data_IF_285009526784
#
_entry.id   IF_285009526784
#
_cell.length_a   1.000
_cell.length_b   1.000
_cell.length_c   1.000
_cell.angle_alpha   90.00
_cell.angle_beta   90.00
_cell.angle_gamma   90.00
#
_symmetry.space_group_name_H-M   'P 1'
#
loop_
_entity.id
_entity.type
_entity.pdbx_description
1 polymer ?
#
# COMPACT_ATOMS: atom_id res chain seq x y z
N UNK A 1 -48.80 -16.72 -39.97
CA UNK A 1 -48.48 -15.67 -38.82
C UNK A 1 -48.49 -16.43 -37.52
N UNK A 2 -47.23 -16.85 -37.06
CA UNK A 2 -46.89 -17.45 -36.05
C UNK A 2 -46.24 -16.58 -35.02
N UNK A 3 -46.75 -16.23 -33.79
CA UNK A 3 -46.33 -15.13 -32.92
C UNK A 3 -44.84 -15.41 -32.58
N UNK A 4 -43.91 -14.46 -33.10
CA UNK A 4 -42.39 -14.45 -32.51
C UNK A 4 -42.88 -14.62 -30.62
N UNK A 5 -41.73 -15.77 -30.47
CA UNK A 5 -41.45 -15.43 -28.68
C UNK A 5 -39.95 -14.89 -28.47
N UNK A 6 -40.31 -13.74 -27.80
CA UNK A 6 -39.48 -12.91 -27.54
C UNK A 6 -38.14 -13.35 -26.25
N UNK A 7 -36.84 -13.32 -27.13
CA UNK A 7 -35.68 -14.16 -26.53
C UNK A 7 -35.74 -13.16 -25.35
N UNK A 8 -35.60 -13.86 -24.08
CA UNK A 8 -35.16 -13.34 -23.09
C UNK A 8 -33.95 -12.68 -22.62
N UNK A 9 -33.80 -11.48 -22.23
CA UNK A 9 -32.20 -11.05 -22.57
C UNK A 9 -31.63 -11.87 -21.07
N UNK A 10 -30.63 -12.40 -21.03
CA UNK A 10 -29.92 -12.91 -19.92
C UNK A 10 -29.23 -11.68 -19.13
N UNK A 11 -29.93 -11.78 -17.58
CA UNK A 11 -29.71 -11.22 -16.36
C UNK A 11 -28.32 -10.43 -16.86
N UNK A 12 -28.44 -9.01 -16.68
CA UNK A 12 -26.97 -8.22 -16.11
C UNK A 12 -26.66 -8.67 -14.97
N UNK A 13 -25.19 -8.63 -15.13
CA UNK A 13 -24.38 -9.26 -13.80
C UNK A 13 -24.68 -7.89 -12.89
N UNK A 14 -25.11 -8.60 -11.36
CA UNK A 14 -25.08 -7.48 -10.35
C UNK A 14 -23.42 -6.55 -10.27
N UNK A 15 -23.77 -5.23 -10.22
CA UNK A 15 -22.73 -4.67 -10.21
C UNK A 15 -21.72 -5.07 -8.90
N UNK A 16 -20.70 -5.07 -8.71
CA UNK A 16 -19.89 -5.38 -7.89
C UNK A 16 -19.76 -4.08 -6.62
N UNK A 17 -20.42 -3.99 -5.48
CA UNK A 17 -20.32 -2.58 -4.82
C UNK A 17 -19.73 -2.17 -3.66
N UNK A 18 -18.29 -2.68 -4.12
CA UNK A 18 -17.31 -2.49 -3.57
C UNK A 18 -15.68 -1.88 -4.24
N UNK A 19 -15.16 -1.15 -3.79
CA UNK A 19 -13.94 -0.97 -4.36
C UNK A 19 -12.60 -1.47 -3.54
N UNK A 20 -11.35 -1.06 -4.07
CA UNK A 20 -10.32 -1.44 -3.45
C UNK A 20 -9.15 -0.69 -4.41
N UNK A 21 -8.68 -0.66 -2.82
CA UNK A 21 -7.28 0.55 -2.89
C UNK A 21 -6.27 0.20 -2.11
N UNK A 22 -5.13 -0.18 -2.76
CA UNK A 22 -3.78 0.21 -2.22
C UNK A 22 -3.72 0.64 -0.77
N UNK A 23 -2.90 0.40 0.26
CA UNK A 23 -2.41 1.09 1.30
C UNK A 23 -1.11 1.42 1.14
N UNK A 24 -0.94 2.45 0.89
CA UNK A 24 0.22 3.40 0.43
C UNK A 24 1.38 3.46 1.59
N UNK A 25 2.87 3.91 1.47
CA UNK A 25 3.62 4.12 2.75
C UNK A 25 3.30 5.21 3.13
N UNK A 26 3.72 6.39 4.50
CA UNK A 26 3.35 7.41 4.82
C UNK A 26 3.98 8.31 3.65
N UNK A 27 5.34 7.98 3.28
CA UNK A 27 6.18 8.83 2.17
C UNK A 27 4.82 9.01 0.84
N UNK A 28 3.99 8.24 0.64
CA UNK A 28 3.49 8.32 -0.76
C UNK A 28 1.75 9.07 -0.24
N UNK A 29 1.89 8.57 1.02
CA UNK A 29 0.36 9.27 1.29
C UNK A 29 0.27 10.59 1.91
N UNK A 30 1.08 11.37 2.33
CA UNK A 30 1.51 12.36 3.66
C UNK A 30 1.40 13.38 2.24
N UNK A 31 0.80 14.78 2.91
CA UNK A 31 1.06 15.91 1.86
C UNK A 31 2.54 16.47 1.55
N UNK A 32 2.65 16.91 0.45
CA UNK A 32 3.88 17.63 0.41
C UNK A 32 4.67 18.92 1.47
N UNK A 33 5.71 18.15 2.33
CA UNK A 33 6.40 18.84 2.82
C UNK A 33 7.10 19.95 2.39
N UNK A 34 7.40 21.27 2.72
CA UNK A 34 7.96 22.56 2.29
C UNK A 34 8.76 22.88 3.17
N UNK A 35 9.82 23.17 2.10
CA UNK A 35 11.21 24.35 2.51
C UNK A 35 10.97 25.35 1.96
N UNK A 36 11.87 26.15 3.01
CA UNK A 36 11.68 27.94 2.16
C UNK A 36 13.00 28.08 1.79
N UNK A 37 12.84 28.96 0.58
CA UNK A 37 13.98 29.11 -0.03
C UNK A 37 14.48 30.24 -0.82
N UNK A 38 15.01 30.87 -0.93
CA UNK A 38 15.41 32.67 -1.71
C UNK A 38 15.43 32.39 -3.48
N UNK A 39 14.12 33.01 -3.70
CA UNK A 39 14.25 33.15 -5.41
C UNK A 39 14.33 34.57 -5.64
N UNK A 40 14.77 34.74 -7.12
CA UNK A 40 14.58 36.18 -7.91
C UNK A 40 14.33 36.09 -9.13
N UNK A 41 14.14 37.38 -9.66
CA UNK A 41 13.65 37.58 -11.08
C UNK A 41 14.82 37.50 -11.94
N UNK A 42 14.96 36.87 -13.10
CA UNK A 42 15.47 36.81 -14.25
C UNK A 42 15.63 38.23 -14.82
N UNK A 43 16.32 39.18 -14.72
CA UNK A 43 16.19 40.86 -15.76
C UNK A 43 16.33 40.26 -16.56
N UNK A 44 17.14 40.10 -17.36
CA UNK A 44 17.92 39.20 -18.74
C UNK A 44 17.35 37.78 -18.96
N UNK A 45 16.60 37.42 -19.49
CA UNK A 45 16.34 35.90 -20.20
C UNK A 45 17.79 35.47 -20.70
N UNK A 46 18.66 36.15 -21.32
CA UNK A 46 19.39 35.40 -22.18
C UNK A 46 20.51 34.87 -21.19
N UNK A 47 20.43 35.56 -20.12
CA UNK A 47 21.66 35.48 -18.85
C UNK A 47 21.51 33.98 -18.28
N UNK A 48 19.71 33.65 -18.35
CA UNK A 48 19.69 32.59 -17.96
C UNK A 48 20.07 31.52 -17.16
N UNK A 49 20.75 30.91 -18.69
CA UNK A 49 21.77 29.99 -18.74
C UNK A 49 23.24 29.59 -17.90
N UNK A 50 23.56 30.96 -18.07
CA UNK A 50 25.03 31.65 -17.24
C UNK A 50 24.89 31.76 -15.20
N UNK A 51 23.45 32.43 -15.24
CA UNK A 51 23.52 32.35 -13.61
C UNK A 51 22.83 31.02 -13.22
N UNK A 52 22.33 29.60 -14.08
CA UNK A 52 21.54 28.72 -13.35
C UNK A 52 23.48 27.61 -12.74
N UNK A 53 24.25 27.95 -14.14
CA UNK A 53 25.69 27.28 -14.11
C UNK A 53 26.18 28.08 -12.74
N UNK A 54 26.44 28.77 -12.48
CA UNK A 54 26.98 29.73 -11.43
C UNK A 54 26.53 29.90 -9.99
N UNK A 55 24.93 30.01 -10.05
CA UNK A 55 24.13 29.70 -8.87
C UNK A 55 24.20 27.92 -8.40
N UNK A 56 24.66 27.18 -9.38
CA UNK A 56 24.49 25.75 -9.23
C UNK A 56 25.96 25.48 -8.25
N UNK A 57 26.63 26.17 -8.63
CA UNK A 57 28.57 26.17 -8.22
C UNK A 57 28.47 26.39 -6.93
N UNK A 58 27.96 27.62 -6.13
CA UNK A 58 28.04 27.89 -4.78
C UNK A 58 27.00 27.03 -4.22
N UNK A 59 25.57 27.12 -4.96
CA UNK A 59 24.04 26.60 -4.22
C UNK A 59 23.67 25.57 -4.97
N UNK A 60 24.44 24.16 -4.98
CA UNK A 60 23.95 23.03 -5.40
C UNK A 60 22.57 22.27 -5.31
N UNK A 61 21.81 22.91 -3.98
CA UNK A 61 20.72 22.46 -3.39
C UNK A 61 20.20 21.06 -3.43
N UNK A 62 21.35 20.24 -2.24
CA UNK A 62 21.26 19.37 -2.38
C UNK A 62 19.96 18.82 -1.73
N UNK A 63 19.54 17.36 -1.78
CA UNK A 63 18.06 17.21 -1.95
C UNK A 63 16.84 17.48 -2.52
N UNK A 64 17.24 18.54 -3.36
CA UNK A 64 15.61 18.66 -3.83
C UNK A 64 15.67 19.11 -5.52
N UNK A 65 17.31 18.30 -6.28
CA UNK A 65 17.23 17.88 -7.25
C UNK A 65 15.85 17.70 -8.30
N UNK A 66 14.73 17.27 -7.51
CA UNK A 66 13.27 17.03 -8.53
C UNK A 66 13.02 18.97 -8.59
N UNK A 67 12.97 19.90 -8.15
CA UNK A 67 12.92 20.96 -8.16
C UNK A 67 13.04 21.71 -9.32
N UNK A 68 12.78 22.19 -10.64
CA UNK A 68 12.94 22.64 -11.55
C UNK A 68 13.82 24.35 -11.37
N UNK A 69 14.95 24.43 -11.42
CA UNK A 69 15.25 25.42 -10.78
C UNK A 69 14.87 27.03 -11.16
N UNK A 70 14.53 26.89 -12.60
CA UNK A 70 13.79 28.28 -12.92
C UNK A 70 12.97 28.14 -12.87
N UNK A 71 11.67 28.77 -13.42
CA UNK A 71 10.24 28.82 -13.96
C UNK A 71 9.92 30.55 -14.31
N UNK A 72 8.58 30.22 -15.25
CA UNK A 72 8.15 31.54 -15.43
C UNK A 72 7.61 32.28 -14.29
N UNK A 73 7.25 33.72 -14.30
CA UNK A 73 6.99 34.27 -13.17
C UNK A 73 5.14 34.23 -12.98
N UNK A 74 4.51 34.01 -12.16
CA UNK A 74 3.35 33.74 -11.81
C UNK A 74 2.18 34.86 -12.66
N UNK A 75 2.83 36.17 -12.49
CA UNK A 75 2.33 37.41 -13.16
C UNK A 75 2.22 37.72 -14.05
N UNK A 76 1.32 37.57 -15.04
CA UNK A 76 1.22 37.77 -16.56
C UNK A 76 1.77 39.30 -16.87
N UNK A 77 1.77 40.28 -15.92
CA UNK A 77 2.02 41.46 -15.80
C UNK A 77 3.72 42.13 -15.77
N UNK A 78 4.37 41.39 -15.07
CA UNK A 78 5.66 41.05 -14.67
C UNK A 78 7.05 41.46 -15.96
N UNK A 79 7.06 42.42 -15.66
CA UNK A 79 8.37 42.51 -16.58
C UNK A 79 9.71 41.73 -16.95
N UNK A 80 9.85 40.75 -15.92
CA UNK A 80 10.46 39.62 -15.89
C UNK A 80 10.04 38.42 -16.10
N UNK A 81 10.33 37.82 -17.38
CA UNK A 81 9.36 36.46 -17.25
C UNK A 81 9.79 35.69 -16.98
N UNK A 82 10.79 35.56 -16.23
CA UNK A 82 11.39 34.39 -15.32
C UNK A 82 11.78 34.29 -14.13
N UNK A 83 11.66 33.41 -13.09
CA UNK A 83 12.49 33.66 -11.43
C UNK A 83 13.05 32.19 -11.92
N UNK A 84 14.54 32.50 -10.87
CA UNK A 84 15.16 31.86 -10.34
C UNK A 84 15.75 31.14 -8.86
N UNK A 85 15.62 29.81 -8.43
CA UNK A 85 16.33 29.95 -6.82
C UNK A 85 17.26 29.88 -7.07
N UNK A 86 17.11 30.60 -5.87
CA UNK A 86 19.06 31.37 -5.36
C UNK A 86 19.54 30.44 -4.61
N UNK A 87 18.80 30.22 -3.23
CA UNK A 87 19.65 29.04 -2.25
C UNK A 87 18.33 28.75 -1.60
N UNK A 88 18.83 27.72 -0.49
CA UNK A 88 17.96 27.46 0.52
C UNK A 88 18.17 28.39 1.44
N UNK A 89 17.22 28.51 2.36
CA UNK A 89 17.17 29.68 3.61
C UNK A 89 18.27 29.12 4.26
N UNK A 90 18.07 27.69 4.50
CA UNK A 90 19.30 27.03 5.82
C UNK A 90 20.43 27.36 5.20
N UNK A 91 20.99 27.45 4.03
CA UNK A 91 22.15 27.32 2.99
C UNK A 91 23.16 28.83 3.20
N UNK A 92 22.10 30.06 3.72
CA UNK A 92 22.92 31.51 4.17
C UNK A 92 22.63 31.88 5.51
N UNK A 93 24.19 31.91 5.61
CA UNK A 93 24.19 32.92 7.54
C UNK A 93 25.23 34.34 7.44
N UNK A 94 24.77 35.13 8.42
CA UNK A 94 23.44 34.53 8.88
C UNK A 94 21.74 34.88 8.14
N UNK A 95 20.99 34.51 8.21
CA UNK A 95 19.89 34.60 7.72
C UNK A 95 19.69 36.09 7.63
N UNK A 96 19.00 36.79 6.19
CA UNK A 96 19.09 38.22 6.52
C UNK A 96 17.28 38.57 7.04
N UNK A 97 17.13 39.34 7.12
CA UNK A 97 16.00 40.30 7.33
C UNK A 97 15.29 40.66 6.58
N UNK A 98 13.95 40.56 6.44
CA UNK A 98 13.25 39.92 4.79
C UNK A 98 13.32 41.83 5.03
N UNK A 99 13.55 43.02 5.75
CA UNK A 99 13.25 44.44 5.22
C UNK A 99 15.28 44.75 4.35
N UNK A 100 16.17 44.00 4.86
CA UNK A 100 17.82 43.95 4.11
C UNK A 100 17.61 43.05 3.02
N UNK A 101 16.52 42.10 2.57
CA UNK A 101 17.30 41.10 1.64
C UNK A 101 17.53 41.80 0.21
N UNK A 102 18.80 41.13 -0.37
CA UNK A 102 19.21 41.73 -0.76
C UNK A 102 20.14 40.58 -2.18
N UNK A 103 20.34 40.78 -3.04
CA UNK A 103 21.25 39.60 -3.99
C UNK A 103 22.25 39.21 -3.41
N UNK A 104 23.27 41.02 -2.98
CA UNK A 104 24.28 40.69 -2.59
C UNK A 104 24.86 40.36 -1.00
N UNK A 105 23.67 39.89 -0.38
CA UNK A 105 23.74 39.45 1.04
C UNK A 105 23.25 38.04 0.89
N UNK A 106 22.96 37.86 -0.22
CA UNK A 106 22.76 35.64 -0.49
C UNK A 106 24.24 35.12 -1.36
N UNK A 107 24.55 36.36 -1.87
CA UNK A 107 25.72 35.58 -2.61
C UNK A 107 27.13 36.87 -2.39
N UNK A 108 28.18 35.40 -2.70
CA UNK A 108 29.45 36.77 -2.36
C UNK A 108 29.82 36.88 -3.76
N UNK A 109 29.73 37.91 -3.20
CA UNK A 109 30.04 39.17 -4.54
C UNK A 109 31.37 38.94 -5.82
N UNK A 110 32.22 38.13 -5.10
CA UNK A 110 33.81 37.79 -5.60
C UNK A 110 33.64 36.35 -6.75
N UNK A 111 32.20 35.61 -6.29
CA UNK A 111 31.90 34.34 -7.41
C UNK A 111 30.98 34.33 -7.79
N UNK A 112 29.98 35.64 -8.07
CA UNK A 112 28.90 35.10 -8.88
C UNK A 112 28.59 36.78 -10.02
N UNK A 113 28.71 36.80 -10.79
CA UNK A 113 28.37 37.99 -11.42
C UNK A 113 26.65 38.06 -11.05
N UNK A 114 26.43 39.21 -10.21
CA UNK A 114 25.12 39.31 -9.79
C UNK A 114 24.28 40.00 -11.00
N UNK A 115 24.63 40.34 -11.93
CA UNK A 115 24.17 41.59 -13.36
C UNK A 115 23.28 40.29 -13.73
N UNK A 116 21.33 40.92 -14.09
CA UNK A 116 21.19 40.21 -14.57
C UNK A 116 20.01 39.69 -13.33
N UNK A 117 20.26 39.47 -12.34
CA UNK A 117 18.92 39.23 -11.04
C UNK A 117 18.19 40.04 -10.53
N UNK A 118 17.22 40.18 -10.12
CA UNK A 118 15.82 40.83 -9.71
C UNK A 118 16.18 41.14 -7.76
N UNK A 119 15.36 41.52 -7.26
CA UNK A 119 14.79 42.02 -6.07
C UNK A 119 15.02 40.17 -5.18
N UNK A 120 15.12 39.64 -4.60
CA UNK A 120 14.99 38.64 -3.87
C UNK A 120 13.92 38.39 -3.18
N UNK A 121 13.08 37.11 -3.40
CA UNK A 121 11.82 37.00 -2.55
C UNK A 121 12.24 36.02 -1.79
N UNK A 122 11.08 35.40 -0.53
CA UNK A 122 10.96 34.44 0.05
C UNK A 122 9.89 33.38 -1.13
N UNK A 123 10.27 32.16 -1.12
CA UNK A 123 8.85 31.19 -1.61
C UNK A 123 9.19 29.47 -1.00
N UNK A 124 8.46 28.93 -1.12
CA UNK A 124 8.13 27.27 -0.87
C UNK A 124 8.40 26.66 -1.80
N UNK A 125 9.22 25.43 -1.28
CA UNK A 125 9.60 24.56 -2.22
C UNK A 125 9.03 23.24 -1.94
N UNK A 126 8.65 21.96 -2.21
CA UNK A 126 8.87 20.30 -2.21
C UNK A 126 10.00 20.43 -1.49
N UNK A 127 10.22 19.63 -0.41
CA UNK A 127 11.21 19.30 0.06
C UNK A 127 11.53 17.78 -0.41
N UNK A 128 10.67 17.16 -0.94
CA UNK A 128 11.10 15.21 -1.78
C UNK A 128 10.25 15.19 -2.82
N UNK A 129 10.39 14.75 -3.60
CA UNK A 129 10.35 14.42 -5.07
C UNK A 129 8.95 13.89 -4.68
N UNK A 130 7.74 14.39 -5.06
CA UNK A 130 6.73 13.61 -5.31
C UNK A 130 6.50 12.03 -5.62
N UNK A 131 5.76 10.98 -4.88
CA UNK A 131 5.99 10.01 -5.10
C UNK A 131 4.73 9.21 -6.05
N UNK A 132 3.34 9.76 -5.75
CA UNK A 132 2.05 10.00 -6.62
C UNK A 132 1.74 11.04 -7.25
N UNK A 133 0.92 10.82 -8.07
CA UNK A 133 -0.03 12.06 -9.04
C UNK A 133 -0.62 12.97 -7.95
N UNK A 134 -1.41 13.04 -7.27
CA UNK A 134 -1.89 14.08 -6.22
C UNK A 134 -0.89 14.60 -4.98
N UNK A 135 0.34 14.15 -4.94
CA UNK A 135 1.22 14.84 -4.42
C UNK A 135 2.10 15.46 -5.21
N UNK A 136 2.41 15.26 -6.81
CA UNK A 136 3.08 15.93 -7.47
C UNK A 136 2.36 17.31 -8.26
N UNK A 137 0.68 17.10 -8.30
CA UNK A 137 -0.11 18.26 -8.39
C UNK A 137 -0.33 19.32 -7.19
N UNK A 138 -0.22 18.73 -5.80
CA UNK A 138 0.07 19.71 -4.46
C UNK A 138 1.56 20.54 -4.93
N UNK A 139 2.22 19.58 -5.07
CA UNK A 139 3.67 20.11 -5.28
C UNK A 139 4.01 21.32 -6.00
N UNK A 140 3.97 21.16 -7.39
CA UNK A 140 3.64 21.61 -8.52
C UNK A 140 3.00 23.18 -8.33
N UNK A 141 1.82 23.85 -7.72
CA UNK A 141 1.27 24.76 -7.19
C UNK A 141 2.94 25.52 -6.27
N UNK A 142 3.52 25.04 -5.47
CA UNK A 142 4.19 25.70 -5.19
C UNK A 142 5.60 26.20 -6.08
N UNK A 143 6.06 25.18 -6.33
CA UNK A 143 7.09 25.32 -7.04
C UNK A 143 6.94 24.12 -8.30
N UNK A 144 7.50 24.45 -9.85
CA UNK A 144 7.07 23.46 -10.67
C UNK A 144 8.20 22.23 -10.34
N UNK A 145 8.08 21.11 -10.35
CA UNK A 145 8.40 19.89 -10.10
C UNK A 145 8.88 18.63 -11.35
N UNK A 146 10.02 17.92 -11.40
CA UNK A 146 9.57 16.76 -11.70
C UNK A 146 9.15 15.52 -11.31
N UNK A 147 8.22 14.94 -11.96
CA UNK A 147 7.46 14.32 -11.35
C UNK A 147 7.63 12.45 -12.34
N UNK A 148 8.12 11.77 -12.21
CA UNK A 148 7.76 10.12 -12.88
C UNK A 148 7.36 9.58 -12.32
N UNK A 149 6.16 9.31 -13.08
CA UNK A 149 4.93 8.63 -12.76
C UNK A 149 5.23 7.31 -12.87
N UNK A 150 4.45 6.68 -11.11
CA UNK A 150 4.64 5.59 -11.50
C UNK A 150 3.30 4.73 -11.70
N UNK A 151 2.97 4.47 -12.84
CA UNK A 151 1.89 3.98 -13.74
C UNK A 151 1.08 3.00 -12.72
N UNK A 152 1.40 2.12 -11.98
CA UNK A 152 0.65 1.54 -11.37
C UNK A 152 0.44 1.73 -9.98
N UNK A 153 0.92 2.76 -8.90
CA UNK A 153 0.55 3.55 -8.06
C UNK A 153 -0.55 4.16 -8.39
N UNK A 154 -0.52 5.05 -9.75
CA UNK A 154 -1.64 5.97 -10.32
C UNK A 154 -2.74 5.73 -10.66
N UNK A 155 -3.07 4.45 -11.30
CA UNK A 155 -3.77 2.98 -11.88
C UNK A 155 -4.54 2.71 -10.35
N UNK A 156 -3.78 2.22 -9.35
CA UNK A 156 -4.04 1.67 -7.79
C UNK A 156 -5.11 3.19 -7.51
N UNK A 157 -4.55 4.23 -7.67
CA UNK A 157 -5.32 5.15 -6.75
C UNK A 157 -6.36 5.23 -6.71
N UNK A 158 -6.77 5.14 -8.10
CA UNK A 158 -7.88 5.14 -9.33
C UNK A 158 -8.99 3.86 -9.19
N UNK A 159 -8.82 2.96 -8.03
CA UNK A 159 -9.07 1.71 -7.90
C UNK A 159 -9.35 0.73 -9.05
N UNK A 160 -7.87 1.09 -10.23
CA UNK A 160 -8.92 0.44 -11.69
C UNK A 160 -7.38 -0.83 -11.68
N UNK A 161 -6.80 -1.06 -10.57
CA UNK A 161 -5.77 -1.98 -10.42
C UNK A 161 -6.13 -3.44 -10.84
N UNK A 162 -7.56 -3.66 -10.49
CA UNK A 162 -7.73 -4.87 -10.74
C UNK A 162 -8.95 -5.14 -11.75
N UNK A 163 -8.86 -6.01 -12.83
CA UNK A 163 -9.90 -6.10 -13.38
C UNK A 163 -10.77 -6.71 -12.87
N UNK A 164 -12.33 -6.62 -13.56
CA UNK A 164 -13.37 -7.12 -13.49
C UNK A 164 -13.59 -8.44 -12.62
N UNK A 165 -12.73 -9.57 -13.81
CA UNK A 165 -12.31 -11.11 -12.76
C UNK A 165 -11.69 -11.36 -11.99
N UNK A 166 -10.93 -10.77 -11.51
CA UNK A 166 -10.07 -10.16 -10.32
C UNK A 166 -11.11 -9.66 -9.29
N UNK A 167 -11.71 -8.63 -9.38
CA UNK A 167 -12.60 -8.40 -8.32
C UNK A 167 -13.26 -9.55 -8.05
N UNK A 168 -13.99 -10.31 -9.14
CA UNK A 168 -15.04 -11.57 -8.88
C UNK A 168 -14.40 -12.60 -8.06
N UNK A 169 -12.92 -13.12 -8.57
CA UNK A 169 -12.11 -13.72 -7.43
C UNK A 169 -11.82 -13.21 -6.23
N UNK A 170 -11.61 -12.04 -5.89
CA UNK A 170 -11.56 -11.44 -4.59
C UNK A 170 -12.32 -11.48 -3.72
N UNK A 171 -13.81 -11.49 -4.38
CA UNK A 171 -14.88 -11.24 -4.14
C UNK A 171 -15.13 -13.06 -3.36
N UNK A 172 -15.01 -13.86 -3.97
CA UNK A 172 -15.37 -15.46 -3.64
C UNK A 172 -14.31 -15.94 -2.89
N UNK A 173 -13.10 -15.22 -2.72
CA UNK A 173 -12.09 -15.26 -1.32
C UNK A 173 -12.35 -14.58 -0.18
N UNK A 174 -12.64 -13.33 -0.17
CA UNK A 174 -13.40 -12.70 0.87
C UNK A 174 -14.53 -13.13 1.43
N UNK A 175 -15.69 -13.60 0.26
CA UNK A 175 -16.60 -14.19 0.86
C UNK A 175 -16.96 -15.82 1.80
N UNK A 176 -15.68 -16.64 1.47
CA UNK A 176 -15.17 -17.62 2.44
C UNK A 176 -14.36 -16.86 3.68
N UNK A 177 -13.41 -15.99 4.19
CA UNK A 177 -13.15 -15.63 5.15
C UNK A 177 -14.35 -14.73 5.89
N UNK A 178 -15.73 -14.45 5.17
CA UNK A 178 -16.53 -13.64 6.35
C UNK A 178 -17.23 -15.08 6.48
N UNK A 179 -17.79 -16.23 5.72
CA UNK A 179 -18.59 -17.06 5.96
C UNK A 179 -17.74 -17.63 7.25
N UNK A 180 -15.97 -18.11 7.65
CA UNK A 180 -15.40 -17.95 8.45
C UNK A 180 -15.51 -17.82 9.35
N UNK A 181 -15.45 -16.23 9.77
CA UNK A 181 -15.76 -15.25 10.10
C UNK A 181 -17.25 -15.58 11.14
N UNK A 182 -18.35 -15.95 10.52
CA UNK A 182 -20.25 -16.18 10.83
C UNK A 182 -19.65 -17.73 11.68
N UNK A 183 -18.84 -18.55 11.42
CA UNK A 183 -18.72 -19.84 12.30
C UNK A 183 -18.09 -19.73 13.14
N UNK A 184 -16.78 -19.14 13.04
CA UNK A 184 -16.22 -18.42 14.47
C UNK A 184 -17.32 -17.85 15.53
N UNK A 185 -17.90 -16.74 15.06
CA UNK A 185 -18.85 -16.15 16.38
C UNK A 185 -20.16 -16.80 16.71
N UNK A 186 -20.64 -18.31 15.94
CA UNK A 186 -21.82 -18.97 16.37
C UNK A 186 -20.99 -19.71 17.66
N UNK A 187 -19.71 -20.01 17.67
CA UNK A 187 -18.57 -20.69 18.41
C UNK A 187 -18.69 -19.90 19.91
N UNK A 188 -19.01 -18.79 19.64
CA UNK A 188 -18.91 -17.63 20.53
C UNK A 188 -17.34 -17.21 20.38
N UNK A 189 -16.91 -16.87 19.52
CA UNK A 189 -15.63 -16.29 18.96
C UNK A 189 -15.80 -14.68 18.20
N UNK A 190 -14.70 -13.67 18.90
CA UNK A 190 -14.90 -12.62 17.53
C UNK A 190 -14.76 -13.14 16.40
N UNK A 191 -15.71 -11.84 15.64
CA UNK A 191 -16.44 -12.25 14.28
C UNK A 191 -15.35 -11.73 13.17
N UNK A 192 -13.89 -12.81 13.08
CA UNK A 192 -13.04 -12.50 12.18
C UNK A 192 -12.51 -14.10 11.68
N UNK A 193 -12.60 -13.47 10.34
CA UNK A 193 -12.46 -14.69 9.22
C UNK A 193 -10.95 -14.53 8.71
N UNK A 194 -10.51 -15.56 8.18
CA UNK A 194 -9.55 -14.95 7.37
C UNK A 194 -9.04 -16.09 6.17
N UNK A 195 -8.93 -16.39 4.95
CA UNK A 195 -8.23 -17.38 4.34
C UNK A 195 -6.75 -17.29 3.51
N UNK A 196 -6.09 -17.77 3.19
CA UNK A 196 -4.79 -18.01 2.90
C UNK A 196 -5.08 -18.50 1.14
N UNK A 197 -4.80 -17.81 -0.06
CA UNK A 197 -5.14 -18.45 -1.30
C UNK A 197 -3.33 -18.39 -1.75
N UNK A 198 -3.38 -19.62 -2.61
CA UNK A 198 -2.31 -19.80 -3.65
C UNK A 198 -2.58 -18.76 -4.74
N UNK A 199 -1.78 -17.57 -5.39
CA UNK A 199 -2.37 -16.59 -6.48
C UNK A 199 -2.38 -17.65 -7.82
N UNK A 200 -1.45 -18.37 -7.73
CA UNK A 200 -1.02 -18.88 -9.07
C UNK A 200 -2.12 -20.57 -9.12
N UNK A 201 -2.54 -21.32 -8.53
CA UNK A 201 -3.53 -22.03 -8.48
C UNK A 201 -4.88 -21.58 -8.52
N UNK A 202 -5.11 -20.77 -7.55
CA UNK A 202 -6.43 -19.64 -7.21
C UNK A 202 -7.50 -20.49 -6.35
N UNK A 203 -6.64 -21.80 -5.41
CA UNK A 203 -7.10 -21.96 -4.59
C UNK A 203 -6.74 -22.22 -3.15
N UNK A 204 -7.74 -21.79 -2.36
CA UNK A 204 -7.59 -21.58 -1.00
C UNK A 204 -6.84 -22.80 -0.27
N UNK A 205 -5.95 -22.38 0.27
CA UNK A 205 -5.08 -22.84 0.98
C UNK A 205 -5.16 -23.83 2.44
N UNK A 206 -5.78 -22.29 2.94
CA UNK A 206 -5.82 -22.46 4.45
C UNK A 206 -7.82 -21.47 5.08
N UNK A 207 -7.98 -21.91 5.35
CA UNK A 207 -9.37 -21.23 6.20
C UNK A 207 -9.04 -21.50 8.16
N UNK A 208 -9.82 -20.22 8.28
CA UNK A 208 -8.92 -20.17 9.66
C UNK A 208 -10.81 -18.76 10.11
N UNK A 209 -10.70 -19.06 11.47
CA UNK A 209 -11.19 -18.00 12.29
C UNK A 209 -10.61 -17.86 13.70
N UNK A 210 -10.67 -16.50 14.34
CA UNK A 210 -10.70 -16.50 15.35
C UNK A 210 -11.02 -17.21 16.15
N UNK A 211 -9.83 -18.02 16.84
CA UNK A 211 -9.60 -18.93 18.52
C UNK A 211 -9.34 -18.66 19.65
N UNK A 212 -9.63 -17.13 19.78
CA UNK A 212 -9.18 -16.81 21.33
C UNK A 212 -10.06 -17.26 22.58
N UNK A 213 -11.33 -17.83 22.17
CA UNK A 213 -12.33 -18.22 23.04
C UNK A 213 -11.90 -19.72 23.80
N UNK A 214 -10.48 -19.68 23.04
CA UNK A 214 -9.83 -21.37 23.71
C UNK A 214 -8.67 -20.79 24.78
N UNK A 215 -7.98 -21.17 25.10
CA UNK A 215 -6.51 -21.28 26.11
C UNK A 215 -5.33 -20.02 25.85
N UNK A 216 -5.40 -19.58 23.79
CA UNK A 216 -4.58 -19.06 23.81
C UNK A 216 -5.04 -17.33 23.28
N UNK A 217 -4.38 -16.37 23.86
CA UNK A 217 -4.91 -15.01 23.21
C UNK A 217 -4.19 -14.64 22.05
N UNK A 218 -3.20 -15.41 21.18
CA UNK A 218 -2.86 -15.25 20.13
C UNK A 218 -3.32 -15.51 19.03
N UNK A 219 -4.41 -16.88 18.90
CA UNK A 219 -5.12 -17.40 18.51
C UNK A 219 -5.79 -16.54 17.38
N UNK A 220 -5.54 -15.54 16.89
CA UNK A 220 -6.18 -14.36 16.20
C UNK A 220 -6.43 -15.75 14.57
N UNK A 221 -7.43 -15.14 13.74
CA UNK A 221 -7.66 -15.76 12.15
C UNK A 221 -6.63 -15.71 11.10
N UNK A 222 -5.72 -14.88 10.99
CA UNK A 222 -4.57 -14.78 10.61
C UNK A 222 -3.44 -15.91 11.30
N UNK A 223 -3.29 -15.42 12.32
CA UNK A 223 -2.38 -16.63 12.97
C UNK A 223 -2.84 -18.00 12.62
N UNK A 224 -3.69 -18.62 12.80
CA UNK A 224 -4.77 -19.42 12.71
C UNK A 224 -4.48 -20.32 10.97
N UNK A 225 -4.56 -19.41 10.44
CA UNK A 225 -4.25 -19.37 8.69
C UNK A 225 -2.68 -19.52 8.83
N UNK A 226 -2.13 -19.43 9.18
CA UNK A 226 -0.39 -19.06 8.93
C UNK A 226 0.33 -20.27 9.58
N UNK A 227 -0.66 -20.79 10.92
CA UNK A 227 -0.06 -21.87 11.82
C UNK A 227 -0.70 -23.45 10.91
N UNK A 228 -2.38 -23.31 10.14
CA UNK A 228 -2.63 -24.11 8.83
C UNK A 228 -1.94 -24.42 7.64
N UNK A 229 -1.08 -23.49 7.59
CA UNK A 229 -0.56 -23.94 6.18
C UNK A 229 1.12 -24.55 6.80
N UNK A 230 1.70 -24.14 7.73
CA UNK A 230 3.06 -24.71 8.31
C UNK A 230 2.88 -26.16 8.82
N UNK A 231 1.75 -26.18 9.00
CA UNK A 231 0.99 -27.47 9.41
C UNK A 231 0.62 -28.37 8.46
N UNK A 232 0.22 -28.06 7.31
CA UNK A 232 0.04 -28.62 5.93
C UNK A 232 1.18 -28.84 5.48
N UNK A 233 2.30 -28.06 5.55
CA UNK A 233 3.90 -28.49 4.76
C UNK A 233 4.68 -29.20 6.08
N UNK A 234 4.14 -29.57 7.21
CA UNK A 234 4.84 -30.62 8.21
C UNK A 234 5.34 -30.07 8.93
N UNK A 235 4.95 -28.84 8.93
CA UNK A 235 5.44 -28.01 10.50
C UNK A 235 3.94 -27.88 11.44
N UNK A 236 3.71 -26.61 11.63
CA UNK A 236 2.85 -26.08 12.99
C UNK A 236 2.96 -26.27 14.28
N UNK A 237 2.18 -25.62 14.92
CA UNK A 237 2.43 -25.52 16.44
C UNK A 237 0.89 -25.98 17.02
N UNK A 238 -0.01 -25.75 16.31
CA UNK A 238 -1.37 -26.17 17.16
C UNK A 238 -2.09 -26.93 16.80
N UNK A 239 -3.41 -27.09 17.27
CA UNK A 239 -4.03 -28.37 17.00
C UNK A 239 -5.45 -27.37 16.63
N UNK A 240 -6.24 -27.19 15.27
CA UNK A 240 -7.35 -26.80 15.79
C UNK A 240 -8.25 -27.54 15.46
N UNK A 241 -8.42 -28.81 15.71
CA UNK A 241 -9.49 -30.30 15.86
C UNK A 241 -10.61 -29.84 16.59
N UNK A 242 -10.85 -28.68 17.33
CA UNK A 242 -12.39 -27.89 17.95
C UNK A 242 -13.15 -27.34 17.17
N UNK A 243 -12.40 -27.01 16.03
CA UNK A 243 -12.82 -25.54 15.06
C UNK A 243 -12.98 -25.93 13.73
N UNK A 244 -14.24 -26.59 13.43
CA UNK A 244 -14.44 -27.89 11.80
C UNK A 244 -14.21 -27.01 10.91
N UNK A 245 -14.66 -25.40 10.96
CA UNK A 245 -14.01 -24.44 9.67
C UNK A 245 -12.86 -24.05 10.07
N UNK A 246 -11.51 -24.43 11.14
CA UNK A 246 -10.18 -24.13 10.47
C UNK A 246 -9.44 -25.18 10.06
N UNK A 247 -9.24 -24.85 8.56
CA UNK A 247 -8.35 -26.19 7.96
C UNK A 247 -7.60 -25.69 6.59
N UNK A 248 -6.86 -26.65 6.81
CA UNK A 248 -5.84 -26.87 5.20
C UNK A 248 -6.59 -27.64 4.58
N UNK A 249 -6.23 -26.93 3.52
CA UNK A 249 -7.09 -27.84 1.73
C UNK A 249 -5.66 -28.33 1.54
N UNK A 250 -5.70 -29.95 1.28
CA UNK A 250 -4.77 -30.60 0.56
C UNK A 250 -4.54 -30.12 -0.59
N UNK A 251 -3.88 -29.98 -1.42
CA UNK A 251 -3.70 -30.24 -2.96
C UNK A 251 -3.66 -31.11 -3.35
N UNK A 252 -4.99 -31.49 -4.12
CA UNK A 252 -6.02 -32.89 -4.56
C UNK A 252 -4.54 -32.97 -5.70
N UNK A 253 -3.77 -33.65 -5.40
CA UNK A 253 -3.15 -34.34 -6.49
C UNK A 253 -4.06 -35.78 -7.54
N UNK A 254 -4.78 -35.15 -8.65
CA UNK A 254 -5.10 -35.83 -9.28
C UNK A 254 -6.70 -36.09 -8.76
N UNK A 255 -7.94 -36.70 -9.76
CA UNK A 255 -9.30 -36.63 -9.83
C UNK A 255 -9.54 -38.35 -9.63
N UNK A 256 -8.68 -39.31 -9.19
CA UNK A 256 -9.18 -40.25 -8.93
C UNK A 256 -8.35 -40.81 -7.68
N UNK A 257 -9.11 -40.55 -6.32
CA UNK A 257 -9.51 -41.85 -5.04
C UNK A 257 -10.43 -41.15 -4.18
N UNK A 258 -11.37 -41.95 -4.10
CA UNK A 258 -12.84 -41.50 -3.32
C UNK A 258 -12.59 -41.32 -1.94
N UNK A 259 -13.53 -41.00 -1.50
CA UNK A 259 -13.66 -40.35 0.12
C UNK A 259 -12.95 -41.58 1.03
N UNK A 260 -12.02 -41.50 1.60
CA UNK A 260 -11.80 -42.06 3.08
C UNK A 260 -11.45 -41.03 3.85
N UNK A 261 -12.01 -41.24 4.97
CA UNK A 261 -11.87 -40.66 6.47
C UNK A 261 -10.61 -40.91 6.85
N UNK A 262 -9.55 -40.51 7.04
CA UNK A 262 -7.74 -40.72 7.37
C UNK A 262 -8.05 -40.32 8.59
N UNK A 263 -7.76 -40.95 9.70
CA UNK A 263 -7.44 -40.99 11.19
C UNK A 263 -5.93 -40.89 11.20
N UNK A 264 -5.11 -39.98 12.00
CA UNK A 264 -3.95 -39.44 12.08
C UNK A 264 -2.99 -40.32 12.77
N UNK A 265 -2.12 -41.41 11.58
CA UNK A 265 -0.91 -41.44 12.10
C UNK A 265 -0.50 -42.31 10.78
N UNK A 266 0.57 -41.58 10.00
CA UNK A 266 1.37 -41.21 8.73
C UNK A 266 2.59 -40.68 9.45
N UNK A 267 3.78 -41.65 9.51
CA UNK A 267 4.89 -41.24 9.77
C UNK A 267 5.13 -40.76 8.41
N UNK A 268 5.55 -39.75 8.13
CA UNK A 268 6.32 -39.11 6.80
C UNK A 268 7.63 -39.08 6.94
N UNK A 269 8.17 -40.48 7.18
CA UNK A 269 9.40 -40.62 6.83
C UNK A 269 9.70 -42.12 5.36
N UNK A 270 8.73 -42.01 4.77
CA UNK A 270 8.62 -43.08 3.53
C UNK A 270 8.02 -42.31 2.31
N UNK A 271 8.12 -40.88 1.65
CA UNK A 271 7.90 -40.57 0.36
C UNK A 271 9.38 -40.85 -0.73
N UNK A 272 9.09 -41.83 -1.80
CA UNK A 272 9.92 -42.07 -2.40
C UNK A 272 10.17 -40.61 -3.53
N UNK A 273 11.46 -40.46 -3.67
CA UNK A 273 12.42 -39.44 -4.82
C UNK A 273 11.54 -39.15 -6.01
N UNK A 274 10.13 -39.32 -6.57
CA UNK A 274 9.82 -38.54 -7.69
C UNK A 274 8.86 -37.80 -7.23
N UNK A 275 9.11 -36.47 -8.30
CA UNK A 275 8.79 -35.12 -8.01
C UNK A 275 9.04 -34.53 -7.00
N UNK A 276 9.97 -33.64 -6.10
CA UNK A 276 10.37 -32.41 -5.46
C UNK A 276 9.50 -31.60 -5.83
N UNK A 277 8.20 -31.67 -5.80
CA UNK A 277 7.60 -30.00 -6.03
C UNK A 277 8.18 -29.44 -4.75
N UNK A 278 8.90 -28.09 -4.64
CA UNK A 278 9.41 -27.32 -3.86
C UNK A 278 8.15 -26.72 -3.54
N UNK A 279 7.81 -27.29 -1.82
CA UNK A 279 6.58 -26.49 -1.31
C UNK A 279 7.50 -25.08 -0.69
N UNK A 280 6.69 -23.88 -0.97
CA UNK A 280 7.27 -23.10 -0.12
C UNK A 280 7.57 -22.45 1.12
N UNK A 281 8.46 -21.91 1.66
CA UNK A 281 8.76 -21.49 3.36
C UNK A 281 7.00 -20.74 3.42
N UNK A 282 6.68 -21.63 4.46
CA UNK A 282 5.17 -21.32 4.98
C UNK A 282 4.51 -20.48 4.00
N UNK A 283 4.29 -19.27 4.30
CA UNK A 283 3.36 -18.31 3.04
C UNK A 283 3.61 -17.80 2.41
N UNK A 284 5.00 -18.01 1.76
CA UNK A 284 5.96 -17.35 0.72
C UNK A 284 5.34 -16.89 -0.63
N UNK A 285 5.34 -16.07 -1.11
CA UNK A 285 3.89 -15.83 -1.70
C UNK A 285 2.83 -16.10 -2.10
N UNK A 286 2.33 -16.31 -1.42
CA UNK A 286 0.65 -16.52 -1.37
C UNK A 286 0.05 -15.32 -0.93
N UNK A 287 -1.62 -15.50 -1.22
CA UNK A 287 -2.21 -14.04 -0.78
C UNK A 287 -3.31 -14.22 0.85
N UNK A 288 -3.33 -13.31 1.12
CA UNK A 288 -4.58 -13.21 2.35
C UNK A 288 -5.51 -12.12 2.52
N UNK A 289 -6.73 -12.90 2.44
CA UNK A 289 -7.99 -12.50 2.78
C UNK A 289 -8.52 -12.72 4.05
N UNK A 290 -8.48 -11.19 4.89
CA UNK A 290 -9.22 -10.94 6.05
C UNK A 290 -9.94 -9.98 6.76
N UNK A 291 -10.88 -10.26 6.60
CA UNK A 291 -12.46 -9.66 6.83
C UNK A 291 -11.72 -8.02 8.10
N UNK A 292 -10.93 -8.20 8.86
CA UNK A 292 -10.88 -7.35 9.74
C UNK A 292 -9.35 -6.87 9.69
N UNK A 293 -8.74 -5.54 9.43
CA UNK A 293 -7.30 -4.98 9.42
C UNK A 293 -6.57 -6.25 10.63
N UNK A 294 -5.20 -6.60 9.85
CA UNK A 294 -4.63 -7.55 11.12
C UNK A 294 -3.79 -6.64 12.25
N UNK A 295 -4.28 -6.76 13.17
CA UNK A 295 -3.06 -6.02 14.53
C UNK A 295 -1.84 -6.11 14.19
N UNK A 296 -0.76 -5.36 14.97
CA UNK A 296 0.75 -5.52 15.18
C UNK A 296 1.55 -6.70 15.09
N UNK A 297 0.66 -7.85 15.69
CA UNK A 297 1.30 -9.14 16.09
C UNK A 297 0.66 -9.90 14.40
N UNK A 298 -0.32 -9.64 14.52
CA UNK A 298 -0.65 -10.44 12.74
C UNK A 298 0.02 -9.88 11.74
N UNK A 299 0.39 -8.75 11.82
CA UNK A 299 0.99 -7.91 10.68
C UNK A 299 2.43 -8.96 10.69
N UNK A 300 3.06 -8.36 11.87
CA UNK A 300 4.84 -8.83 11.66
C UNK A 300 4.95 -10.22 11.68
N UNK A 301 3.75 -10.97 12.07
CA UNK A 301 3.46 -12.71 11.87
C UNK A 301 3.72 -13.21 10.29
N UNK A 302 2.91 -11.86 9.49
CA UNK A 302 2.89 -12.05 7.82
C UNK A 302 3.74 -11.33 7.14
N UNK A 303 4.99 -10.84 7.85
CA UNK A 303 6.10 -10.27 7.12
C UNK A 303 7.11 -11.71 7.79
N UNK A 304 7.27 -11.86 8.98
CA UNK A 304 7.63 -13.77 9.16
C UNK A 304 7.35 -14.78 7.74
N UNK A 305 6.23 -14.78 7.93
CA UNK A 305 6.06 -15.83 7.06
C UNK A 305 6.07 -15.72 5.47
N UNK A 306 6.39 -14.68 5.07
CA UNK A 306 6.63 -13.80 3.43
C UNK A 306 5.63 -14.38 2.77
N UNK A 307 4.42 -13.49 3.19
CA UNK A 307 3.11 -13.17 2.37
C UNK A 307 3.24 -12.33 1.31
N UNK A 308 2.87 -12.95 -0.01
CA UNK A 308 2.81 -11.62 -1.12
C UNK A 308 1.87 -10.69 -0.68
N UNK A 309 0.50 -10.56 -0.62
CA UNK A 309 -0.42 -9.81 -0.86
C UNK A 309 -1.52 -10.19 0.77
N UNK A 310 -2.27 -8.72 0.91
CA UNK A 310 -3.12 -9.31 1.65
C UNK A 310 -4.21 -8.00 1.48
N UNK A 311 -5.45 -8.64 1.31
CA UNK A 311 -6.56 -7.97 0.95
C UNK A 311 -7.55 -8.05 2.37
N UNK A 312 -8.15 -6.69 2.72
CA UNK A 312 -8.81 -6.78 4.64
C UNK A 312 -9.86 -6.29 3.85
N UNK A 313 -11.25 -6.48 4.65
CA UNK A 313 -12.19 -5.56 4.35
C UNK A 313 -12.23 -4.31 4.99
N UNK A 314 -12.37 -4.60 6.29
CA UNK A 314 -12.44 -3.00 7.31
C UNK A 314 -11.45 -2.89 7.74
N UNK A 315 -11.31 -1.43 8.33
CA UNK A 315 -10.40 -1.25 9.11
C UNK A 315 -10.29 -1.49 10.79
N UNK A 316 -8.95 -1.84 11.38
CA UNK A 316 -9.36 -1.80 13.00
C UNK A 316 -8.68 -0.90 13.66
N UNK A 317 -8.90 -0.62 14.97
CA UNK A 317 -8.95 0.40 15.88
C UNK A 317 -7.19 0.00 16.21
N UNK A 318 -6.34 -1.15 16.18
CA UNK A 318 -5.23 -1.64 16.34
C UNK A 318 -4.60 -2.21 15.41
N UNK A 319 -5.40 -1.80 13.72
CA UNK A 319 -4.92 -1.87 12.76
C UNK A 319 -3.16 -1.78 12.18
N UNK A 320 -2.67 -2.51 11.77
CA UNK A 320 -0.98 -2.06 11.69
C UNK A 320 -0.93 -2.19 10.09
N UNK A 321 -1.79 -2.61 8.91
CA UNK A 321 -1.97 -2.09 7.61
C UNK A 321 -1.77 -1.01 7.09
N UNK A 322 -2.87 -0.36 7.71
CA UNK A 322 -3.46 1.20 7.48
C UNK A 322 -3.89 2.14 8.29
N UNK A 323 -4.07 2.39 10.02
CA UNK A 323 -4.98 2.24 10.22
C UNK A 323 -3.97 3.31 11.54
N UNK A 324 -3.24 2.49 12.49
CA UNK A 324 -1.90 2.62 13.35
C UNK A 324 -0.63 2.67 12.73
N UNK A 325 -0.66 1.78 12.02
CA UNK A 325 1.32 1.32 11.72
C UNK A 325 0.66 0.97 10.04
N UNK A 326 1.87 1.22 9.13
CA UNK A 326 2.23 0.38 7.98
C UNK A 326 3.11 -0.37 7.80
N UNK A 327 3.00 -1.66 8.42
CA UNK A 327 4.35 -2.43 9.14
C UNK A 327 4.82 -2.88 7.81
N UNK A 328 3.74 -3.28 6.80
CA UNK A 328 3.89 -4.15 5.22
C UNK A 328 5.30 -2.63 4.86
N UNK A 329 5.27 -1.28 4.89
CA UNK A 329 6.15 -0.43 4.33
C UNK A 329 7.27 -0.50 4.92
N UNK A 330 7.72 -0.62 5.80
CA UNK A 330 8.90 -0.13 7.11
C UNK A 330 10.17 -0.76 6.29
N UNK A 331 11.13 0.54 5.81
CA UNK A 331 12.39 -0.12 5.31
C UNK A 331 13.41 -1.24 5.75
N UNK A 332 13.07 -1.33 6.92
CA UNK A 332 14.35 -1.80 8.04
C UNK A 332 13.67 -3.16 7.79
N UNK A 333 12.42 -3.70 7.78
CA UNK A 333 12.57 -5.09 7.15
C UNK A 333 12.32 -6.02 6.57
N UNK A 334 12.96 -7.16 6.40
CA UNK A 334 13.74 -7.83 5.10
C UNK A 334 12.60 -8.35 4.58
N UNK A 335 11.31 -8.61 4.84
CA UNK A 335 10.28 -9.00 3.92
C UNK A 335 9.19 -7.39 3.50
N UNK A 336 8.93 -7.22 2.40
CA UNK A 336 8.17 -6.70 1.81
C UNK A 336 6.65 -6.96 1.05
N UNK A 337 5.17 -6.28 1.26
CA UNK A 337 3.86 -7.28 0.51
C UNK A 337 2.96 -6.27 0.13
N UNK A 338 2.51 -6.21 -0.87
CA UNK A 338 1.16 -5.20 -1.33
C UNK A 338 0.00 -5.57 -0.05
N UNK A 339 -0.68 -4.88 0.12
CA UNK A 339 -1.68 -4.55 1.02
C UNK A 339 -3.00 -3.81 0.00
N UNK A 340 -4.18 -4.53 0.35
CA UNK A 340 -5.09 -3.67 -0.16
C UNK A 340 -6.48 -3.77 0.93
N UNK A 341 -7.43 -3.01 0.76
CA UNK A 341 -8.21 -2.64 1.62
C UNK A 341 -9.68 -2.32 1.05
N UNK A 342 -11.07 -2.44 1.46
CA UNK A 342 -12.21 -2.50 0.90
C UNK A 342 -12.93 -3.63 -0.09
N UNK A 343 -12.07 -4.94 0.19
CA UNK A 343 -12.92 -6.04 0.02
C UNK A 343 -13.80 -6.22 0.56
N UNK A 344 -15.05 -6.54 -0.15
CA UNK A 344 -16.60 -6.37 0.74
C UNK A 344 -16.55 -5.84 2.02
N UNK A 345 -16.28 -4.63 2.19
CA UNK A 345 -16.09 -3.39 3.33
C UNK A 345 -17.76 -3.67 4.04
N UNK A 346 -18.81 -3.50 3.21
CA UNK A 346 -19.87 -3.32 3.99
C UNK A 346 -20.41 -4.54 4.45
N UNK A 347 -20.13 -5.67 4.40
CA UNK A 347 -20.26 -6.83 4.65
C UNK A 347 -19.29 -7.44 5.55
N UNK A 348 -18.10 -7.11 5.39
CA UNK A 348 -17.11 -6.87 6.86
C UNK A 348 -17.54 -5.88 8.11
N UNK A 349 -17.80 -4.45 7.54
CA UNK A 349 -18.52 -3.77 8.72
C UNK A 349 -19.65 -4.66 9.79
N UNK A 350 -20.35 -4.83 9.07
CA UNK A 350 -21.69 -5.82 9.78
C UNK A 350 -21.39 -6.80 10.68
N UNK A 351 -20.43 -7.84 10.22
CA UNK A 351 -19.51 -8.41 11.00
C UNK A 351 -19.06 -7.98 12.39
N UNK A 352 -18.32 -6.51 12.57
CA UNK A 352 -18.31 -5.48 13.54
C UNK A 352 -19.11 -5.53 14.56
N UNK A 353 -20.20 -4.84 14.15
CA UNK A 353 -21.26 -3.85 14.66
C UNK A 353 -22.25 -5.10 15.50
N UNK A 354 -22.54 -6.62 14.91
CA UNK A 354 -23.31 -7.12 15.71
C UNK A 354 -22.74 -7.89 16.69
N UNK A 355 -21.11 -7.99 16.97
CA UNK A 355 -20.33 -8.21 17.94
C UNK A 355 -20.50 -7.64 19.38
N UNK A 356 -20.98 -6.24 18.86
CA UNK A 356 -20.98 -5.14 20.20
C UNK A 356 -22.27 -5.02 20.86
N UNK A 357 -23.26 -5.85 20.25
CA UNK A 357 -24.46 -6.04 20.65
C UNK A 357 -24.51 -7.44 21.95
N UNK A 358 -23.50 -7.78 21.48
CA UNK A 358 -23.27 -9.42 22.54
C UNK A 358 -22.54 -9.41 24.11
N UNK A 359 -21.79 -7.97 24.26
CA UNK A 359 -20.84 -7.45 25.26
C UNK A 359 -21.94 -6.55 26.22
#
# INVERSE_FOLDING_TARGET
MEPQCKRRKASESETVAWDVFPVLSDEQSQDAELLEAYAAPIINKKETSRLVKELASIYPLPGVQHIKRVRACKDSGSLNPLEVIVCLVRDVQPIPNNKDLSISALLPSDRVDISGLGKPFLVKVPAYPPLTRPQFEQASRHWPTSFHEDKRVTVALKGQLFTADQKAKMQKFMTAAVMAAKAGRALGMDAVGAVIVDPQTERVLATGHDCRGGANPLHHAVMVCIDLVARGQGGGAYKFDRYPTCQFSVPTSSPHQSRTVISPSVDLLGLDQAEQSWVPYICTGYDLYVTREPCVMCAMALVHSRIGRVFYGVASEDGALGTKYKIHTQKDLNHHFEVFKGVLEQECEELKQDGALIK
#
